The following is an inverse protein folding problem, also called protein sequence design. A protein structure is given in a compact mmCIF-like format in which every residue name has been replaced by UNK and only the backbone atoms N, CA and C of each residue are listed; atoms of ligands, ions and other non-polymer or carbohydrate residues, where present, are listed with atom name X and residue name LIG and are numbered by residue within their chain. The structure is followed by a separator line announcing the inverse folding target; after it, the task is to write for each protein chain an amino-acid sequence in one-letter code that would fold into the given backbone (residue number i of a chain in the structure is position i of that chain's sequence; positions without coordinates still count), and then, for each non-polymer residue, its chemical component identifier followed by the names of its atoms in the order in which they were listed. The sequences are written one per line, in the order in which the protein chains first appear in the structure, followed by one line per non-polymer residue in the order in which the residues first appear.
data_IF_611566652968
#
_entry.id   IF_611566652968
#
_cell.length_a   1.000
_cell.length_b   1.000
_cell.length_c   1.000
_cell.angle_alpha   90.00
_cell.angle_beta   90.00
_cell.angle_gamma   90.00
#
_symmetry.space_group_name_H-M   'P 1'
#
loop_
_entity.id
_entity.type
_entity.pdbx_description
1 polymer ?
#
# COMPACT_ATOMS: atom_id res chain seq x y z
N UNK A 1 -27.48 -33.12 37.13
CA UNK A 1 -26.68 -34.30 36.47
C UNK A 1 -25.45 -33.95 35.89
N UNK A 2 -24.34 -33.64 36.36
CA UNK A 2 -23.14 -33.30 35.97
C UNK A 2 -22.53 -34.27 34.88
N UNK A 3 -21.86 -34.17 33.94
CA UNK A 3 -20.57 -34.57 33.29
C UNK A 3 -20.12 -34.31 31.38
N UNK A 4 -18.99 -33.52 31.94
CA UNK A 4 -17.81 -34.48 31.67
C UNK A 4 -17.55 -33.94 29.99
N UNK A 5 -16.66 -33.68 29.22
CA UNK A 5 -15.08 -32.90 29.89
C UNK A 5 -14.66 -32.15 28.91
N UNK A 6 -14.21 -30.89 29.52
CA UNK A 6 -13.03 -29.96 29.00
C UNK A 6 -12.16 -30.62 28.64
N UNK A 7 -11.63 -31.24 27.18
CA UNK A 7 -10.70 -31.26 26.65
C UNK A 7 -9.79 -30.05 26.39
N UNK A 8 -8.98 -30.14 27.14
CA UNK A 8 -7.40 -29.00 26.79
C UNK A 8 -6.69 -29.73 26.33
N UNK A 9 -6.40 -28.95 25.18
CA UNK A 9 -5.41 -29.89 24.41
C UNK A 9 -4.02 -28.63 24.63
N UNK A 10 -3.01 -29.15 25.48
CA UNK A 10 -2.28 -28.34 25.84
C UNK A 10 -0.80 -28.53 24.14
N UNK A 11 -0.76 -27.81 23.85
CA UNK A 11 -0.11 -27.65 22.28
C UNK A 11 1.37 -26.74 22.72
N UNK A 12 2.24 -27.63 23.60
CA UNK A 12 3.25 -27.33 23.66
C UNK A 12 4.24 -27.64 22.48
N UNK A 13 5.03 -26.79 22.09
CA UNK A 13 6.09 -26.93 21.41
C UNK A 13 6.16 -26.31 20.09
N UNK A 14 7.56 -24.99 19.99
CA UNK A 14 8.05 -24.98 18.97
C UNK A 14 6.86 -24.10 17.70
N UNK A 15 7.05 -22.90 17.69
CA UNK A 15 7.08 -21.98 16.53
C UNK A 15 6.78 -22.30 15.13
N UNK A 16 5.72 -22.54 14.69
CA UNK A 16 5.45 -22.60 13.50
C UNK A 16 5.45 -21.07 13.12
N UNK A 17 6.41 -20.57 12.62
CA UNK A 17 6.71 -19.46 11.90
C UNK A 17 6.19 -19.56 10.21
N UNK A 18 4.56 -19.27 10.27
CA UNK A 18 4.05 -19.40 9.28
C UNK A 18 4.75 -18.79 8.06
N UNK A 19 5.85 -19.77 7.32
CA UNK A 19 6.24 -18.87 6.09
C UNK A 19 5.21 -18.57 5.35
N UNK A 20 5.02 -17.53 5.74
CA UNK A 20 4.14 -16.80 4.43
C UNK A 20 5.18 -16.73 3.45
N UNK A 21 5.18 -17.82 2.13
CA UNK A 21 6.06 -17.69 1.20
C UNK A 21 5.53 -16.31 0.64
N UNK A 22 6.96 -16.40 0.55
CA UNK A 22 7.05 -14.50 -0.20
C UNK A 22 6.64 -14.82 -1.40
N UNK A 23 5.78 -14.37 -1.85
CA UNK A 23 5.36 -14.11 -3.46
C UNK A 23 6.09 -12.80 -3.72
N UNK A 24 7.11 -13.00 -4.69
CA UNK A 24 8.20 -12.20 -5.34
C UNK A 24 9.34 -11.72 -4.12
N UNK A 25 10.19 -13.70 -4.12
CA UNK A 25 11.40 -13.18 -4.31
C UNK A 25 12.06 -12.93 -5.22
N UNK A 26 12.16 -11.54 -6.26
CA UNK A 26 12.93 -11.70 -6.96
C UNK A 26 14.01 -10.82 -6.35
N UNK A 27 15.05 -11.37 -6.61
CA UNK A 27 16.45 -10.75 -6.21
C UNK A 27 17.23 -10.21 -7.18
N UNK A 28 16.64 -9.50 -7.56
CA UNK A 28 17.11 -8.44 -8.76
C UNK A 28 17.55 -7.32 -8.14
N UNK A 29 19.02 -7.63 -8.41
CA UNK A 29 19.80 -6.78 -7.44
C UNK A 29 19.84 -5.75 -8.54
N UNK A 30 19.13 -5.41 -9.55
CA UNK A 30 19.42 -4.09 -10.56
C UNK A 30 19.44 -2.64 -9.56
N UNK A 31 20.62 -2.11 -9.59
CA UNK A 31 20.77 -0.91 -9.37
C UNK A 31 20.05 0.17 -9.45
N UNK A 32 19.02 0.15 -8.98
CA UNK A 32 17.48 1.37 -9.54
C UNK A 32 18.27 2.67 -9.21
N UNK A 33 18.74 2.83 -10.15
CA UNK A 33 19.00 4.25 -10.40
C UNK A 33 18.10 5.30 -10.47
N UNK A 34 17.63 5.72 -9.11
CA UNK A 34 15.89 6.22 -9.33
C UNK A 34 16.40 7.94 -10.10
N UNK A 35 15.39 7.76 -11.06
CA UNK A 35 15.53 8.73 -12.49
C UNK A 35 15.56 8.48 -13.49
N UNK A 36 15.90 7.09 -13.97
CA UNK A 36 16.14 7.11 -15.52
C UNK A 36 14.96 7.07 -16.31
N UNK A 37 13.56 6.60 -15.54
CA UNK A 37 11.80 7.04 -16.00
C UNK A 37 11.58 8.07 -16.53
N UNK A 38 12.35 8.93 -15.62
CA UNK A 38 11.83 10.19 -15.66
C UNK A 38 12.48 11.03 -16.76
N UNK A 39 14.16 11.24 -17.01
CA UNK A 39 14.30 11.55 -18.16
C UNK A 39 14.09 10.91 -19.53
N UNK A 40 13.43 9.86 -19.85
CA UNK A 40 12.86 9.18 -20.77
C UNK A 40 11.61 9.62 -21.12
N UNK A 41 10.88 9.95 -19.90
CA UNK A 41 9.60 10.39 -19.72
C UNK A 41 9.01 11.91 -20.72
N UNK A 42 10.31 12.37 -20.83
CA UNK A 42 10.15 13.94 -21.59
C UNK A 42 9.38 15.20 -21.04
N UNK A 43 8.98 14.61 -18.82
CA UNK A 43 8.29 15.53 -18.21
C UNK A 43 9.63 17.12 -17.89
N UNK A 44 9.09 18.01 -17.87
CA UNK A 44 10.16 19.10 -17.61
C UNK A 44 10.70 18.59 -16.39
N UNK A 45 12.07 19.08 -15.88
CA UNK A 45 12.31 19.32 -14.57
C UNK A 45 11.82 20.29 -13.62
N UNK A 46 11.32 20.88 -13.53
CA UNK A 46 10.00 21.73 -12.70
C UNK A 46 9.25 20.91 -12.06
N UNK A 47 8.69 19.81 -13.20
CA UNK A 47 7.67 18.62 -12.62
C UNK A 47 8.08 17.48 -11.87
N UNK A 48 9.40 17.11 -12.32
CA UNK A 48 9.78 15.92 -11.52
C UNK A 48 10.52 16.40 -9.78
N UNK A 49 9.95 18.02 -9.59
CA UNK A 49 10.47 18.34 -8.35
C UNK A 49 8.84 18.49 -7.52
N UNK A 50 7.84 17.97 -8.30
CA UNK A 50 6.76 18.68 -7.72
C UNK A 50 6.31 17.59 -6.25
N UNK A 51 5.94 18.07 -5.20
CA UNK A 51 5.42 16.73 -3.71
C UNK A 51 4.23 16.75 -5.00
N UNK A 52 3.92 15.43 -4.34
CA UNK A 52 2.96 14.32 -4.49
C UNK A 52 1.90 13.81 -3.13
N UNK A 53 0.92 13.62 -3.23
CA UNK A 53 0.21 13.12 -2.28
C UNK A 53 -0.17 11.73 -2.94
N UNK A 54 0.57 10.57 -1.92
CA UNK A 54 -0.17 9.34 -2.17
C UNK A 54 -1.62 8.55 -1.01
N UNK A 55 -3.22 8.23 -1.31
CA UNK A 55 -3.72 8.31 -0.67
C UNK A 55 -4.76 7.79 -1.33
N UNK A 56 -5.59 6.96 -0.78
CA UNK A 56 -6.74 6.43 -0.74
C UNK A 56 -7.79 7.48 -0.59
N UNK A 57 -8.71 7.40 -1.50
CA UNK A 57 -10.24 9.02 -1.31
C UNK A 57 -10.85 8.32 -0.43
N UNK A 58 -10.99 9.25 0.23
CA UNK A 58 -12.38 9.32 1.61
C UNK A 58 -13.56 9.25 0.74
N UNK A 59 -14.96 8.60 1.24
CA UNK A 59 -15.92 8.81 0.75
C UNK A 59 -17.06 9.80 0.97
N UNK A 60 -17.23 10.21 -0.29
CA UNK A 60 -17.84 11.70 -0.46
C UNK A 60 -19.31 11.67 0.96
N UNK A 61 -19.39 12.28 1.83
CA UNK A 61 -19.89 12.37 3.30
C UNK A 61 -21.33 12.21 2.97
N UNK A 62 -21.72 12.98 1.23
CA UNK A 62 -23.66 13.17 0.80
C UNK A 62 -24.30 12.26 0.17
N UNK A 63 -22.86 11.06 -0.32
CA UNK A 63 -23.45 10.17 -1.40
C UNK A 63 -23.34 8.80 -0.89
N UNK A 64 -24.34 8.04 -0.72
CA UNK A 64 -24.46 6.54 -0.35
C UNK A 64 -23.59 6.01 -1.30
N UNK A 65 -22.71 5.20 -1.35
CA UNK A 65 -21.90 4.17 -1.89
C UNK A 65 -20.12 4.50 -1.55
N UNK A 66 -19.31 3.24 -1.66
CA UNK A 66 -18.07 3.22 -1.82
C UNK A 66 -17.03 2.79 -2.54
N UNK A 67 -18.04 2.49 -3.98
CA UNK A 67 -17.50 1.85 -5.19
C UNK A 67 -15.74 3.53 -5.37
N UNK A 68 -15.71 4.19 -4.95
CA UNK A 68 -14.82 5.05 -5.32
C UNK A 68 -13.17 5.08 -3.85
N UNK A 69 -13.67 4.32 -2.74
CA UNK A 69 -12.83 3.82 -1.65
C UNK A 69 -12.22 2.69 -1.58
N UNK A 70 -10.93 2.70 -1.52
CA UNK A 70 -9.88 1.63 -1.66
C UNK A 70 -8.91 1.76 -2.93
N UNK A 71 -9.22 2.52 -3.54
CA UNK A 71 -8.40 2.62 -4.97
C UNK A 71 -7.02 3.72 -5.17
N UNK A 72 -6.09 3.30 -4.38
CA UNK A 72 -5.15 4.64 -4.39
C UNK A 72 -4.98 5.44 -5.59
N UNK A 73 -4.57 6.85 -5.25
CA UNK A 73 -4.53 7.74 -6.39
C UNK A 73 -3.18 8.47 -6.01
N UNK A 74 -2.72 9.12 -6.73
CA UNK A 74 -1.75 9.99 -6.58
C UNK A 74 -1.96 11.90 -6.92
N UNK A 75 -2.30 12.57 -6.38
CA UNK A 75 -2.54 13.93 -6.29
C UNK A 75 -0.81 14.77 -5.91
N UNK A 76 -0.97 15.64 -7.17
CA UNK A 76 -0.10 16.99 -6.74
C UNK A 76 -0.71 18.08 -6.01
N UNK A 77 0.03 18.84 -5.00
CA UNK A 77 0.05 19.45 -4.13
C UNK A 77 -0.23 20.54 -4.81
N UNK A 78 -1.40 21.71 -4.69
CA UNK A 78 -1.71 22.79 -5.68
C UNK A 78 -0.71 24.01 -5.53
N UNK A 79 -0.82 24.47 -6.53
CA UNK A 79 -0.01 25.48 -7.04
C UNK A 79 -1.19 26.61 -6.95
N UNK A 80 -0.39 27.71 -7.36
CA UNK A 80 -1.15 28.86 -6.71
C UNK A 80 -2.31 28.93 -8.10
N UNK A 81 -3.58 29.07 -8.08
CA UNK A 81 -4.83 28.84 -9.28
C UNK A 81 -4.51 30.50 -10.06
N UNK A 82 -5.40 31.90 -9.55
CA UNK A 82 -5.43 32.57 -10.26
C UNK A 82 -6.72 33.24 -8.99
N UNK A 83 -5.72 35.06 -8.82
CA UNK A 83 -6.81 35.90 -7.90
C UNK A 83 -8.01 36.12 -8.69
#
# INVERSE_FOLDING_TARGET
MANTVRRSLLINGAGVHRSWKRWFSSDALVDLKPGEVAVISGIPEEHLRRRVIIYSPARTATQQGSGKVGKWKINFLSTHKYD
#
